data_IF_774872514511
#
_entry.id   IF_774872514511
#
_cell.length_a   1.000
_cell.length_b   1.000
_cell.length_c   1.000
_cell.angle_alpha   90.00
_cell.angle_beta   90.00
_cell.angle_gamma   90.00
#
_symmetry.space_group_name_H-M   'P 1'
#
loop_
_entity.id
_entity.type
_entity.pdbx_description
1 polymer ?
#
# COMPACT_ATOMS: atom_id res chain seq x y z
N UNK A 1 25.43 -17.02 -1.62
CA UNK A 1 25.71 -15.72 -1.92
C UNK A 1 24.83 -14.69 -1.26
N UNK A 2 25.67 -13.22 -1.87
CA UNK A 2 25.01 -12.30 -1.41
C UNK A 2 23.87 -12.14 -1.79
N UNK A 3 22.87 -11.67 -1.09
CA UNK A 3 21.53 -11.24 -1.32
C UNK A 3 21.30 -10.21 -2.85
N UNK A 4 22.59 -9.14 -2.49
CA UNK A 4 22.80 -8.06 -3.71
C UNK A 4 22.83 -8.96 -5.21
N UNK A 5 23.72 -10.51 -5.24
CA UNK A 5 23.69 -10.76 -6.54
C UNK A 5 22.82 -12.04 -6.98
N UNK A 6 21.69 -11.80 -6.54
CA UNK A 6 20.23 -12.62 -6.51
C UNK A 6 19.50 -12.12 -7.36
N UNK A 7 19.09 -12.90 -8.92
CA UNK A 7 18.21 -12.42 -9.45
C UNK A 7 16.92 -12.14 -9.13
N UNK A 8 16.15 -13.05 -8.18
CA UNK A 8 15.00 -13.15 -7.34
C UNK A 8 14.82 -11.75 -6.71
N UNK A 9 15.14 -10.99 -6.42
CA UNK A 9 14.99 -9.80 -5.59
C UNK A 9 15.05 -8.90 -6.11
N UNK A 10 14.04 -7.61 -5.58
CA UNK A 10 13.34 -6.46 -6.50
C UNK A 10 14.75 -5.34 -6.63
N UNK A 11 14.29 -4.77 -7.65
CA UNK A 11 15.31 -3.65 -8.05
C UNK A 11 15.79 -2.64 -6.71
N UNK A 12 14.39 -2.59 -5.95
CA UNK A 12 14.18 -1.38 -5.07
C UNK A 12 15.50 -2.38 -4.09
N UNK A 13 15.21 -3.39 -3.25
CA UNK A 13 15.88 -4.06 -3.15
C UNK A 13 17.64 -4.39 -3.16
N UNK A 14 17.91 -4.30 -4.31
CA UNK A 14 19.13 -4.76 -4.70
C UNK A 14 20.08 -3.05 -4.62
N UNK A 15 18.97 -1.78 -4.97
CA UNK A 15 19.88 -0.58 -4.94
C UNK A 15 20.06 -0.24 -3.23
N UNK A 16 19.01 -0.65 -2.44
CA UNK A 16 19.11 -0.21 -1.40
C UNK A 16 20.74 -1.19 -0.29
N UNK A 17 20.41 -2.51 -0.74
CA UNK A 17 21.34 -3.25 -0.35
C UNK A 17 22.60 -2.43 -0.94
N UNK A 18 23.07 -2.08 -2.39
CA UNK A 18 24.20 -1.78 -2.72
C UNK A 18 24.79 -0.47 -2.06
N UNK A 19 23.36 0.46 -1.90
CA UNK A 19 23.76 1.71 -1.05
C UNK A 19 24.18 1.36 0.04
N UNK A 20 24.18 0.91 0.95
CA UNK A 20 24.59 0.12 2.21
C UNK A 20 25.58 -0.31 2.24
N UNK A 21 26.31 -1.20 1.41
CA UNK A 21 27.70 -1.36 1.15
C UNK A 21 28.38 -0.38 1.03
N UNK A 22 27.73 0.62 -0.15
CA UNK A 22 29.09 1.69 -0.08
C UNK A 22 28.76 2.53 0.92
N UNK A 23 27.68 2.90 1.89
CA UNK A 23 28.29 3.52 2.75
C UNK A 23 28.83 2.95 4.17
N UNK A 24 28.56 1.50 4.15
CA UNK A 24 29.60 0.93 5.04
C UNK A 24 31.41 0.56 4.62
N UNK A 25 31.43 0.99 3.20
CA UNK A 25 33.04 0.51 3.15
C UNK A 25 33.41 1.69 3.07
N UNK A 26 32.46 3.18 2.28
CA UNK A 26 33.06 4.44 2.83
C UNK A 26 33.57 4.94 3.69
N UNK A 27 35.30 5.55 3.64
CA UNK A 27 36.02 6.07 4.85
C UNK A 27 35.30 7.11 5.23
N UNK A 28 35.52 7.16 7.06
CA UNK A 28 35.06 8.00 7.55
C UNK A 28 36.39 9.25 7.56
N UNK A 29 35.21 10.31 7.36
CA UNK A 29 36.45 11.50 7.33
C UNK A 29 36.79 12.14 8.76
N UNK A 30 37.45 13.17 9.02
CA UNK A 30 37.51 13.81 10.24
C UNK A 30 36.87 14.44 10.64
N UNK A 31 36.36 15.00 9.21
CA UNK A 31 35.51 16.56 9.63
C UNK A 31 33.84 15.59 9.99
N UNK A 32 33.96 14.67 9.52
CA UNK A 32 32.56 14.07 10.03
C UNK A 32 32.32 13.62 11.55
N UNK A 33 33.88 13.07 12.36
CA UNK A 33 33.80 12.87 13.90
C UNK A 33 33.69 14.15 14.26
N UNK A 34 34.14 15.19 13.89
CA UNK A 34 33.96 16.72 14.53
C UNK A 34 32.56 16.61 14.39
N UNK A 35 31.36 16.88 13.84
CA UNK A 35 30.12 17.32 13.77
C UNK A 35 29.43 16.74 14.15
N UNK A 36 30.02 15.74 14.99
CA UNK A 36 28.97 15.18 15.59
C UNK A 36 29.48 15.70 17.57
N UNK A 37 28.17 15.98 18.24
CA UNK A 37 28.57 15.76 19.80
C UNK A 37 29.76 15.04 20.33
N UNK A 38 30.67 16.19 21.20
CA UNK A 38 32.33 15.79 21.25
C UNK A 38 32.61 14.41 21.45
N UNK A 39 32.79 13.53 20.81
CA UNK A 39 33.55 12.57 21.23
C UNK A 39 33.24 11.24 20.11
N UNK A 40 32.09 11.00 19.44
CA UNK A 40 31.81 10.09 18.47
C UNK A 40 32.67 9.23 18.27
N UNK A 41 32.30 7.98 18.27
CA UNK A 41 33.13 6.83 17.73
C UNK A 41 32.76 6.65 16.17
N UNK A 42 33.80 6.19 15.55
CA UNK A 42 33.82 5.78 13.97
C UNK A 42 32.30 4.97 13.95
N UNK A 43 32.56 3.65 14.61
CA UNK A 43 31.02 2.97 14.99
C UNK A 43 29.86 3.60 15.28
N UNK A 44 29.62 5.43 15.56
CA UNK A 44 28.44 6.49 16.10
C UNK A 44 28.13 6.85 14.61
N UNK A 45 28.99 7.26 14.22
CA UNK A 45 28.72 7.88 12.80
C UNK A 45 28.66 7.08 11.89
N UNK A 46 29.27 5.68 11.43
CA UNK A 46 28.68 4.61 10.63
C UNK A 46 27.11 4.12 10.74
N UNK A 47 27.26 4.15 11.84
CA UNK A 47 25.50 3.60 12.81
C UNK A 47 24.50 4.72 11.86
N UNK A 48 25.22 5.87 12.07
CA UNK A 48 24.54 7.03 12.18
C UNK A 48 23.89 7.39 10.64
N UNK A 49 24.80 7.06 9.59
CA UNK A 49 24.83 6.92 8.44
C UNK A 49 24.10 6.33 7.86
N UNK A 50 24.16 4.67 8.33
CA UNK A 50 23.25 3.53 8.17
C UNK A 50 21.77 3.92 8.57
N UNK A 51 21.30 4.15 9.50
CA UNK A 51 20.39 5.03 10.46
C UNK A 51 19.36 5.47 9.07
N UNK A 52 20.32 7.15 9.00
CA UNK A 52 19.70 7.97 7.86
C UNK A 52 19.44 6.92 6.23
N UNK A 53 19.97 6.30 5.88
CA UNK A 53 19.49 5.69 4.11
C UNK A 53 18.81 5.00 5.05
N UNK A 54 18.59 3.95 5.73
CA UNK A 54 17.49 3.14 5.36
C UNK A 54 16.18 3.82 5.73
N UNK A 55 16.27 4.78 7.07
CA UNK A 55 15.01 5.34 7.47
C UNK A 55 14.60 6.19 5.72
N UNK A 56 15.34 7.18 5.15
CA UNK A 56 15.08 7.92 4.21
C UNK A 56 14.92 6.92 2.84
N UNK A 57 14.92 5.39 2.53
CA UNK A 57 14.44 4.81 2.19
C UNK A 57 13.14 4.35 2.24
N UNK A 58 12.88 4.05 4.22
CA UNK A 58 11.86 3.75 4.02
C UNK A 58 10.54 4.34 4.09
N UNK A 59 10.71 5.76 4.25
CA UNK A 59 9.88 7.23 4.38
C UNK A 59 9.52 6.99 2.67
N UNK A 60 10.44 7.19 1.83
CA UNK A 60 9.91 7.05 0.24
C UNK A 60 9.22 5.85 -0.20
N UNK A 61 9.63 4.73 0.45
CA UNK A 61 8.55 3.71 0.02
C UNK A 61 6.98 3.53 0.99
N UNK A 62 7.00 4.30 1.86
CA UNK A 62 5.71 4.58 2.46
C UNK A 62 4.89 5.34 2.08
N UNK A 63 5.60 6.62 1.43
CA UNK A 63 4.92 7.67 0.47
C UNK A 63 4.71 6.94 -0.85
N UNK A 64 5.36 6.06 -1.68
CA UNK A 64 4.61 5.33 -2.85
C UNK A 64 5.92 5.86 -4.24
N UNK A 65 6.75 6.74 -3.44
CA UNK A 65 7.89 7.47 -4.04
C UNK A 65 8.25 6.86 -5.54
N UNK A 66 9.01 5.36 -5.18
CA UNK A 66 9.29 4.93 -5.69
C UNK A 66 8.60 4.43 -7.36
N UNK A 67 9.58 4.38 -8.71
CA UNK A 67 8.90 4.25 -10.01
C UNK A 67 8.58 2.59 -9.97
N UNK A 68 7.63 2.38 -10.41
CA UNK A 68 6.87 1.00 -10.76
C UNK A 68 7.80 -0.49 -11.30
N UNK A 69 9.01 0.23 -11.98
CA UNK A 69 10.22 -0.58 -12.28
C UNK A 69 10.77 -1.41 -10.76
N UNK A 70 10.80 -0.64 -9.80
CA UNK A 70 11.84 -0.82 -8.73
C UNK A 70 11.06 -2.10 -7.79
N UNK A 71 9.76 -2.32 -8.23
CA UNK A 71 9.02 -3.27 -7.52
C UNK A 71 9.03 -4.90 -8.56
N UNK A 72 9.38 -4.82 -9.85
CA UNK A 72 9.28 -5.94 -10.19
C UNK A 72 10.27 -6.80 -9.47
N UNK A 73 10.07 -7.78 -9.47
CA UNK A 73 10.48 -9.19 -9.03
C UNK A 73 10.73 -10.14 -10.45
N UNK A 74 11.65 -10.56 -10.41
CA UNK A 74 11.88 -12.06 -11.72
C UNK A 74 12.01 -13.41 -11.16
N UNK A 75 11.41 -14.44 -11.64
CA UNK A 75 11.52 -15.57 -11.28
C UNK A 75 11.45 -16.67 -12.24
N UNK A 76 12.40 -17.70 -12.37
CA UNK A 76 12.27 -18.85 -14.03
C UNK A 76 11.16 -19.63 -13.30
N UNK A 77 10.32 -19.82 -14.44
CA UNK A 77 9.53 -21.43 -14.37
C UNK A 77 10.14 -22.43 -14.80
N UNK A 78 10.61 -22.99 -14.10
CA UNK A 78 11.02 -24.74 -13.94
C UNK A 78 9.77 -25.37 -14.53
N UNK A 79 10.34 -26.22 -15.25
CA UNK A 79 9.49 -27.63 -15.97
C UNK A 79 9.14 -28.23 -14.87
N UNK A 80 9.44 -28.58 -14.13
CA UNK A 80 8.56 -29.53 -12.90
C UNK A 80 7.39 -28.46 -12.49
N UNK A 81 7.64 -26.81 -12.24
CA UNK A 81 6.27 -25.83 -11.68
C UNK A 81 5.81 -25.86 -13.15
N UNK A 82 5.79 -26.06 -14.46
CA UNK A 82 5.01 -25.92 -15.48
C UNK A 82 4.32 -27.42 -15.64
N UNK A 83 4.89 -28.39 -15.91
CA UNK A 83 3.75 -29.29 -16.26
C UNK A 83 3.19 -29.93 -14.87
N UNK A 84 3.35 -29.77 -13.33
CA UNK A 84 1.96 -29.56 -12.63
C UNK A 84 1.43 -28.50 -12.92
N UNK A 85 1.42 -27.69 -13.05
CA UNK A 85 0.15 -26.36 -14.19
C UNK A 85 -0.31 -27.46 -15.30
N UNK A 86 -0.54 -27.71 -15.59
CA UNK A 86 -0.61 -28.57 -17.13
C UNK A 86 -1.17 -29.87 -16.99
N UNK A 87 -0.65 -30.66 -15.97
CA UNK A 87 -0.94 -32.04 -15.60
C UNK A 87 -2.82 -31.72 -14.95
N UNK A 88 -3.73 -32.24 -15.63
CA UNK A 88 -4.99 -32.32 -14.99
C UNK A 88 -4.80 -32.99 -13.62
N UNK A 89 -4.88 -32.06 -12.54
CA UNK A 89 -5.65 -32.08 -11.15
C UNK A 89 -4.13 -32.49 -10.03
N UNK A 90 -2.83 -32.17 -10.32
CA UNK A 90 -1.67 -31.87 -9.30
C UNK A 90 -1.45 -30.45 -8.97
N UNK A 91 -1.66 -30.45 -7.47
CA UNK A 91 -1.56 -29.03 -7.19
C UNK A 91 -0.17 -28.55 -7.20
N UNK A 92 0.36 -27.81 -7.95
CA UNK A 92 1.68 -27.07 -8.50
C UNK A 92 1.24 -26.06 -7.10
N UNK A 93 2.52 -26.48 -5.77
CA UNK A 93 2.40 -25.91 -4.66
C UNK A 93 2.38 -24.32 -5.38
N UNK A 94 1.80 -23.35 -4.52
CA UNK A 94 0.80 -22.07 -5.19
C UNK A 94 2.33 -21.42 -5.48
N UNK A 95 3.02 -21.82 -6.72
CA UNK A 95 4.07 -20.46 -6.75
C UNK A 95 3.57 -19.13 -7.83
N UNK A 96 3.91 -18.12 -7.22
CA UNK A 96 3.21 -17.06 -7.88
C UNK A 96 3.31 -16.51 -9.19
N UNK A 97 4.44 -16.90 -9.35
CA UNK A 97 5.03 -16.83 -11.31
C UNK A 97 4.28 -17.66 -11.89
N UNK A 98 4.19 -18.78 -11.46
CA UNK A 98 3.19 -19.75 -12.79
C UNK A 98 1.85 -19.72 -12.30
N UNK A 99 1.26 -18.95 -11.30
CA UNK A 99 0.16 -18.49 -11.31
C UNK A 99 -0.48 -17.38 -12.60
N UNK A 100 0.67 -16.63 -12.43
CA UNK A 100 0.51 -15.20 -13.33
C UNK A 100 1.03 -15.58 -14.69
N UNK A 101 1.50 -16.73 -14.59
CA UNK A 101 1.58 -17.01 -16.25
C UNK A 101 0.40 -17.89 -17.06
N UNK A 102 -0.06 -18.54 -15.81
CA UNK A 102 -1.27 -19.35 -16.21
C UNK A 102 -2.39 -18.37 -16.85
N UNK A 103 -2.45 -16.97 -15.78
CA UNK A 103 -3.14 -15.91 -16.27
C UNK A 103 -2.80 -15.02 -17.23
N UNK A 104 -1.64 -15.07 -17.77
CA UNK A 104 -1.54 -14.38 -18.83
C UNK A 104 -2.19 -15.36 -19.95
N UNK A 105 -2.20 -16.28 -20.12
CA UNK A 105 -1.88 -17.41 -20.97
C UNK A 105 -3.65 -17.28 -21.04
N UNK A 106 -4.75 -17.42 -20.04
CA UNK A 106 -5.92 -16.89 -19.99
C UNK A 106 -6.30 -15.91 -20.73
N UNK A 107 -5.76 -14.69 -20.71
CA UNK A 107 -6.58 -13.24 -20.88
C UNK A 107 -5.94 -13.40 -22.60
N UNK A 108 -4.83 -13.78 -23.16
CA UNK A 108 -4.08 -13.60 -24.92
C UNK A 108 -3.44 -15.27 -24.97
N UNK A 109 -4.29 -16.19 -25.38
CA UNK A 109 -3.62 -17.23 -25.92
C UNK A 109 -2.48 -17.43 -27.09
N UNK A 110 -1.42 -17.63 -26.44
CA UNK A 110 0.00 -18.38 -27.32
C UNK A 110 1.05 -16.43 -27.15
N UNK A 111 0.68 -15.78 -25.85
CA UNK A 111 1.48 -15.08 -25.57
C UNK A 111 2.22 -15.11 -24.03
N UNK A 112 1.72 -16.39 -23.22
CA UNK A 112 1.88 -16.65 -22.06
C UNK A 112 3.19 -17.04 -21.94
N UNK A 113 4.18 -16.96 -20.73
CA UNK A 113 5.91 -17.51 -20.44
C UNK A 113 5.58 -18.89 -20.54
N UNK A 114 6.46 -19.83 -20.99
CA UNK A 114 6.55 -21.28 -21.20
C UNK A 114 8.11 -21.67 -20.27
N UNK A 115 7.77 -23.09 -19.56
CA UNK A 115 8.98 -23.58 -18.89
C UNK A 115 10.67 -22.72 -19.30
N UNK A 116 11.07 -22.41 -18.23
CA UNK A 116 12.01 -22.11 -18.41
C UNK A 116 12.77 -20.48 -18.86
N UNK A 117 11.21 -20.08 -19.03
CA UNK A 117 11.17 -18.30 -19.33
C UNK A 117 11.69 -18.13 -17.81
N UNK A 118 11.65 -16.48 -17.80
CA UNK A 118 11.49 -15.62 -16.16
C UNK A 118 10.37 -14.80 -16.41
N UNK A 119 9.41 -15.26 -15.12
CA UNK A 119 8.35 -14.50 -15.21
C UNK A 119 8.71 -12.70 -14.77
N UNK A 120 8.34 -11.98 -15.10
CA UNK A 120 8.84 -10.57 -14.31
C UNK A 120 7.16 -10.31 -13.96
N UNK A 121 7.26 -10.13 -12.39
CA UNK A 121 5.88 -9.66 -11.54
C UNK A 121 5.94 -8.36 -10.29
N UNK A 122 4.63 -7.85 -10.06
CA UNK A 122 5.17 -7.10 -9.19
C UNK A 122 3.72 -7.76 -7.75
N UNK A 123 3.96 -7.70 -6.76
CA UNK A 123 3.01 -8.00 -5.83
C UNK A 123 2.21 -6.77 -5.40
N UNK A 124 0.87 -7.12 -5.74
CA UNK A 124 -0.08 -5.86 -5.73
C UNK A 124 -1.05 -6.46 -4.54
N UNK A 125 -1.62 -5.23 -4.10
CA UNK A 125 -2.63 -4.85 -2.45
C UNK A 125 -3.63 -5.82 -2.83
N UNK A 126 -4.27 -5.75 -4.21
CA UNK A 126 -5.49 -6.92 -4.30
C UNK A 126 -5.90 -7.51 -5.39
N UNK A 127 -6.18 -8.71 -5.57
CA UNK A 127 -6.12 -9.41 -6.66
C UNK A 127 -7.78 -9.29 -7.60
N UNK A 128 -7.46 -8.31 -8.88
CA UNK A 128 -8.89 -7.87 -9.27
C UNK A 128 -9.65 -9.54 -9.93
N UNK A 129 -8.84 -10.69 -10.47
CA UNK A 129 -9.50 -11.99 -10.73
C UNK A 129 -10.53 -12.73 -9.66
N UNK A 130 -9.88 -12.26 -8.35
CA UNK A 130 -10.36 -12.90 -7.09
C UNK A 130 -11.57 -11.59 -6.93
N UNK A 131 -12.25 -10.89 -7.24
CA UNK A 131 -12.52 -9.83 -6.85
C UNK A 131 -14.17 -10.47 -6.26
N UNK A 132 -14.94 -11.45 -7.29
CA UNK A 132 -16.07 -11.98 -7.49
C UNK A 132 -15.75 -13.43 -6.38
N UNK A 133 -15.18 -13.51 -5.27
CA UNK A 133 -14.48 -14.67 -4.56
C UNK A 133 -15.52 -13.71 -3.42
N UNK A 134 -16.53 -14.33 -2.30
CA UNK A 134 -17.02 -13.67 -1.75
C UNK A 134 -16.45 -14.40 -0.07
N UNK A 135 -16.11 -16.00 -0.09
CA UNK A 135 -15.57 -16.41 0.64
C UNK A 135 -14.19 -16.74 0.43
N UNK A 136 -13.31 -17.13 1.71
CA UNK A 136 -11.62 -16.22 1.48
C UNK A 136 -11.44 -18.05 0.83
N UNK A 137 -12.35 -18.57 0.11
CA UNK A 137 -11.98 -20.16 -0.31
C UNK A 137 -11.55 -20.25 -1.84
N UNK A 138 -10.84 -20.83 -1.98
CA UNK A 138 -9.88 -20.87 -3.67
C UNK A 138 -9.43 -22.86 -3.79
N UNK A 139 -10.38 -22.99 -4.66
CA UNK A 139 -10.01 -24.17 -4.96
C UNK A 139 -9.97 -25.38 -3.77
N UNK A 140 -10.82 -25.31 -2.93
CA UNK A 140 -11.63 -25.90 -1.25
C UNK A 140 -10.60 -25.33 -0.44
N UNK A 141 -9.35 -24.67 -0.67
CA UNK A 141 -8.53 -23.86 0.01
C UNK A 141 -9.03 -22.88 0.85
N UNK A 142 -9.06 -22.73 2.52
CA UNK A 142 -9.61 -21.53 3.12
C UNK A 142 -8.96 -20.62 3.39
N UNK A 143 -8.62 -19.77 3.70
CA UNK A 143 -7.25 -18.41 3.76
C UNK A 143 -7.98 -17.85 4.99
N UNK A 144 -6.89 -17.15 5.95
CA UNK A 144 -7.18 -16.22 6.90
C UNK A 144 -7.48 -14.76 6.24
N UNK A 145 -8.22 -14.25 6.80
CA UNK A 145 -8.43 -12.77 6.64
C UNK A 145 -7.48 -12.13 6.20
N UNK A 146 -6.27 -12.22 7.33
CA UNK A 146 -5.08 -11.65 6.94
C UNK A 146 -4.45 -11.61 6.46
N UNK A 147 -4.09 -12.77 5.35
CA UNK A 147 -3.58 -13.51 4.20
C UNK A 147 -4.41 -13.42 3.09
N UNK A 148 -5.55 -12.98 3.07
CA UNK A 148 -6.58 -12.58 1.91
C UNK A 148 -6.28 -11.38 1.17
N UNK A 149 -6.37 -11.33 -0.41
CA UNK A 149 -5.75 -12.51 -1.06
C UNK A 149 -4.08 -13.21 -1.17
N UNK A 150 -4.11 -14.48 -1.25
CA UNK A 150 -2.88 -15.19 -0.85
C UNK A 150 -2.02 -14.68 -1.80
N UNK A 151 -0.61 -14.43 -1.54
CA UNK A 151 0.51 -13.89 -1.96
C UNK A 151 0.54 -14.40 -3.77
N UNK A 152 0.67 -15.71 -3.63
CA UNK A 152 0.78 -15.97 -5.25
C UNK A 152 -0.53 -15.88 -6.42
N UNK A 153 -1.47 -15.18 -5.57
CA UNK A 153 -2.95 -15.29 -6.81
C UNK A 153 -2.68 -12.99 -6.70
N UNK A 154 -1.68 -12.58 -6.07
CA UNK A 154 -1.28 -11.31 -5.47
C UNK A 154 -0.13 -11.04 -6.98
N UNK A 155 0.31 -11.95 -7.23
CA UNK A 155 1.71 -11.37 -8.34
C UNK A 155 1.02 -11.26 -9.48
N UNK A 156 1.37 -9.98 -10.21
CA UNK A 156 0.59 -9.22 -11.52
C UNK A 156 1.81 -8.88 -12.58
N UNK A 157 1.85 -8.91 -13.85
CA UNK A 157 1.99 -8.32 -14.56
C UNK A 157 2.74 -6.93 -14.94
N UNK A 158 3.67 -6.15 -14.60
CA UNK A 158 3.81 -4.76 -14.59
C UNK A 158 3.41 -4.04 -15.70
N UNK A 159 2.85 -4.68 -16.53
CA UNK A 159 2.12 -3.76 -17.66
C UNK A 159 0.93 -3.57 -17.44
N UNK A 160 0.44 -4.85 -16.94
CA UNK A 160 -1.08 -4.99 -16.37
C UNK A 160 -1.34 -4.35 -15.22
N UNK A 161 -0.46 -4.38 -14.22
CA UNK A 161 -0.65 -3.05 -13.35
C UNK A 161 -0.13 -1.67 -13.41
N UNK A 162 0.42 -1.11 -14.31
CA UNK A 162 0.16 -0.48 -15.44
C UNK A 162 -1.31 0.59 -15.83
N UNK A 163 -1.78 -0.63 -16.61
CA UNK A 163 -2.83 -0.20 -17.23
C UNK A 163 -4.16 -0.28 -16.45
N UNK A 164 -4.02 -1.23 -15.94
CA UNK A 164 -5.59 -1.01 -14.58
C UNK A 164 -4.96 -0.26 -13.20
N UNK A 165 -4.01 0.39 -13.32
CA UNK A 165 -3.53 1.29 -12.36
C UNK A 165 -4.10 0.59 -10.84
N UNK A 166 -3.61 -0.85 -11.03
CA UNK A 166 -3.03 -1.49 -9.76
C UNK A 166 -2.17 -1.22 -8.40
N UNK A 167 -3.03 -1.66 -7.37
CA UNK A 167 -2.09 -0.59 -5.77
C UNK A 167 -0.91 -1.80 -5.81
N UNK A 168 0.01 -1.35 -5.53
CA UNK A 168 1.33 -2.05 -4.92
C UNK A 168 1.19 -2.53 -3.71
N UNK A 169 1.62 -3.78 -3.38
CA UNK A 169 1.83 -3.85 -1.99
C UNK A 169 2.95 -3.52 -0.97
N UNK A 170 2.76 -2.91 -0.64
CA UNK A 170 4.24 -1.92 -0.12
C UNK A 170 4.95 -2.69 1.66
N UNK A 171 3.56 -3.30 1.53
CA UNK A 171 3.75 -3.71 3.04
C UNK A 171 4.49 -5.29 2.81
N UNK A 172 4.51 -5.68 1.70
CA UNK A 172 5.26 -6.76 1.23
C UNK A 172 6.18 -6.38 0.61
N UNK A 173 6.67 -5.36 0.46
CA UNK A 173 8.05 -4.46 0.11
C UNK A 173 8.96 -4.51 1.06
N UNK A 174 8.18 -3.60 2.23
CA UNK A 174 8.91 -3.17 3.32
C UNK A 174 9.65 -4.65 3.86
N UNK A 175 8.35 -5.48 4.63
CA UNK A 175 8.74 -6.51 4.85
C UNK A 175 9.74 -7.34 4.48
N UNK A 176 9.10 -8.12 3.42
CA UNK A 176 9.83 -9.45 2.95
C UNK A 176 10.95 -8.85 1.72
N UNK A 177 11.06 -8.02 1.25
CA UNK A 177 12.36 -7.27 0.48
C UNK A 177 13.17 -6.38 0.88
N UNK A 178 12.92 -5.63 2.02
CA UNK A 178 14.08 -5.05 2.83
C UNK A 178 14.29 -5.02 4.33
N UNK A 179 13.21 -5.45 5.21
CA UNK A 179 13.85 -5.15 6.43
C UNK A 179 14.77 -6.69 6.25
N UNK A 180 14.11 -7.96 5.93
CA UNK A 180 14.84 -9.13 5.93
C UNK A 180 16.19 -9.28 5.78
N UNK A 181 16.60 -8.89 4.62
CA UNK A 181 17.49 -8.37 3.54
C UNK A 181 18.61 -7.56 4.39
N UNK A 182 18.34 -6.00 5.07
CA UNK A 182 18.96 -5.57 5.58
C UNK A 182 19.49 -5.71 7.26
N UNK A 183 18.47 -6.67 7.52
CA UNK A 183 18.68 -7.17 8.87
C UNK A 183 19.91 -7.92 9.40
N UNK A 184 19.81 -8.68 8.25
CA UNK A 184 20.83 -9.72 8.24
C UNK A 184 22.20 -9.03 7.75
N UNK A 185 22.04 -8.50 7.11
CA UNK A 185 23.53 -7.28 6.59
C UNK A 185 23.95 -6.75 7.67
N UNK A 186 23.15 -6.48 8.68
CA UNK A 186 23.37 -4.65 9.39
C UNK A 186 23.90 -5.79 10.68
N UNK A 187 23.53 -7.40 11.13
CA UNK A 187 23.72 -7.51 12.55
C UNK A 187 24.85 -7.95 13.10
N UNK A 188 26.37 -7.93 12.06
CA UNK A 188 27.31 -7.93 12.45
C UNK A 188 28.06 -6.08 13.46
N UNK A 189 26.90 -4.95 13.36
CA UNK A 189 27.29 -4.03 13.11
C UNK A 189 26.42 -3.21 13.78
N UNK A 190 25.17 -3.61 14.13
CA UNK A 190 24.23 -3.07 14.52
C UNK A 190 22.76 -3.83 15.10
N UNK A 191 23.03 -4.21 16.05
CA UNK A 191 22.45 -4.87 17.24
C UNK A 191 21.15 -4.98 16.96
N UNK A 192 19.99 -3.88 16.67
CA UNK A 192 18.91 -3.62 17.02
C UNK A 192 18.58 -2.92 15.58
N UNK A 193 19.14 -3.83 14.42
CA UNK A 193 18.61 -3.09 13.26
C UNK A 193 17.64 -3.00 12.71
N UNK A 194 16.27 -3.69 12.90
CA UNK A 194 15.23 -4.61 12.81
C UNK A 194 14.39 -2.86 13.56
N UNK A 195 14.57 -2.06 14.43
CA UNK A 195 14.43 -0.58 15.11
C UNK A 195 13.80 0.09 14.13
N UNK A 196 14.68 0.40 12.61
CA UNK A 196 15.02 0.89 11.85
C UNK A 196 13.80 1.12 10.80
N UNK A 197 12.91 0.22 10.74
CA UNK A 197 11.59 -0.24 10.52
C UNK A 197 10.32 -0.14 10.74
N UNK A 198 10.36 0.16 12.45
CA UNK A 198 9.52 0.29 13.02
C UNK A 198 8.55 1.25 12.70
N UNK A 199 9.07 2.83 12.64
CA UNK A 199 8.28 3.70 12.06
C UNK A 199 7.58 3.74 10.46
N UNK A 200 8.03 2.58 9.70
CA UNK A 200 7.90 2.62 8.60
C UNK A 200 6.33 1.36 8.41
N UNK A 201 6.58 0.43 9.54
CA UNK A 201 5.42 -0.56 9.70
C UNK A 201 4.02 0.24 10.36
N UNK A 202 4.53 0.76 11.17
CA UNK A 202 3.27 1.66 12.10
C UNK A 202 2.60 2.63 11.02
N UNK A 203 3.51 3.55 9.71
CA UNK A 203 2.66 4.32 8.92
C UNK A 203 2.12 3.39 7.67
N UNK A 204 2.05 1.99 7.81
CA UNK A 204 1.64 1.39 6.52
C UNK A 204 0.40 0.62 7.51
N UNK A 205 0.47 0.29 8.74
CA UNK A 205 -0.55 -0.01 9.39
C UNK A 205 -1.69 0.81 9.63
N UNK A 206 -1.42 2.34 9.83
CA UNK A 206 -1.90 3.02 9.60
C UNK A 206 -2.60 3.71 8.92
N UNK A 207 -2.55 3.79 7.41
CA UNK A 207 -3.23 3.82 6.19
C UNK A 207 -3.94 2.95 5.89
N UNK A 208 -3.52 1.48 6.50
CA UNK A 208 -4.57 0.41 6.49
C UNK A 208 -5.83 0.65 7.22
N UNK A 209 -5.74 0.76 8.33
CA UNK A 209 -6.44 0.79 9.37
C UNK A 209 -7.46 2.22 9.13
N UNK A 210 -7.45 3.17 8.34
CA UNK A 210 -8.13 3.99 7.89
C UNK A 210 -8.16 4.64 9.26
N UNK A 211 -7.17 5.45 9.92
CA UNK A 211 -7.42 6.83 10.64
C UNK A 211 -8.01 7.85 9.95
N UNK A 212 -9.59 8.47 10.03
CA UNK A 212 -10.38 9.10 10.11
C UNK A 212 -9.37 9.97 11.57
N UNK A 213 -8.50 10.63 11.23
CA UNK A 213 -8.18 11.58 12.59
C UNK A 213 -9.03 12.21 12.86
N UNK A 214 -9.15 12.46 14.04
CA UNK A 214 -9.96 12.97 15.24
C UNK A 214 -9.94 14.87 15.22
N UNK A 215 -9.43 15.46 13.97
CA UNK A 215 -9.41 16.60 13.65
C UNK A 215 -10.59 17.07 13.21
N UNK A 216 -11.50 16.38 12.73
CA UNK A 216 -13.39 16.82 12.35
C UNK A 216 -13.92 17.08 13.76
N UNK A 217 -13.38 17.21 14.76
CA UNK A 217 -14.04 16.84 16.03
C UNK A 217 -13.31 18.31 17.10
N UNK A 218 -11.93 18.55 16.88
CA UNK A 218 -11.58 19.90 17.03
C UNK A 218 -11.46 21.07 16.62
N UNK A 219 -12.42 20.64 15.55
CA UNK A 219 -12.51 21.89 14.39
C UNK A 219 -13.12 22.95 15.39
N UNK A 220 -12.57 24.24 15.49
CA UNK A 220 -13.18 25.47 16.46
C UNK A 220 -14.63 25.69 15.24
N UNK A 221 -15.13 26.14 15.80
CA UNK A 221 -16.48 26.99 15.18
C UNK A 221 -15.68 28.25 14.29
N UNK A 222 -15.66 28.48 13.20
CA UNK A 222 -15.74 29.81 13.05
C UNK A 222 -16.49 30.53 12.67
N UNK A 223 -16.83 31.38 13.97
CA UNK A 223 -17.98 32.20 14.56
C UNK A 223 -17.45 33.58 13.25
N UNK A 224 -17.96 33.41 12.52
CA UNK A 224 -18.29 34.56 11.32
C UNK A 224 -19.08 35.78 12.08
N UNK A 225 -18.19 36.63 12.43
CA UNK A 225 -18.14 37.92 13.04
C UNK A 225 -17.19 38.90 12.52
N UNK A 226 -16.93 39.90 11.75
CA UNK A 226 -16.29 41.52 12.22
C UNK A 226 -15.39 41.96 11.08
N UNK A 227 -16.56 42.96 10.29
CA UNK A 227 -16.71 44.13 9.70
C UNK A 227 -15.62 45.29 10.17
N UNK A 228 -14.34 45.39 9.07
CA UNK A 228 -14.27 46.80 9.37
C UNK A 228 -14.05 47.36 7.80
N UNK A 229 -14.49 48.32 7.33
CA UNK A 229 -14.32 49.32 6.44
C UNK A 229 -13.27 49.79 6.28
N UNK A 230 -12.78 49.88 4.84
CA UNK A 230 -12.10 51.67 4.42
C UNK A 230 -12.63 51.55 2.80
N UNK A 231 -12.75 52.96 2.90
CA UNK A 231 -13.83 53.32 1.63
C UNK A 231 -13.10 53.77 0.25
N UNK A 232 -13.42 54.19 -0.83
CA UNK A 232 -12.41 54.62 -1.84
C UNK A 232 -13.64 54.68 -3.28
N UNK A 233 -13.93 55.99 -3.70
CA UNK A 233 -15.03 56.22 -4.38
C UNK A 233 -14.84 56.37 -5.94
N UNK A 234 -16.25 56.54 -6.55
CA UNK A 234 -16.05 57.04 -7.81
C UNK A 234 -16.52 56.30 -8.98
N UNK A 235 -17.94 56.12 -9.06
CA UNK A 235 -18.29 56.70 -10.72
C UNK A 235 -18.49 56.11 -11.68
N UNK A 236 -19.70 55.78 -12.50
CA UNK A 236 -20.93 56.50 -13.13
C UNK A 236 -21.24 55.83 -13.98
N UNK A 237 -22.60 54.96 -14.09
CA UNK A 237 -23.69 55.75 -15.06
C UNK A 237 -24.57 54.56 -15.18
N UNK A 238 -26.00 54.35 -14.84
CA UNK A 238 -27.37 54.45 -15.29
C UNK A 238 -27.72 52.72 -15.99
N UNK A 239 -29.13 52.88 -15.39
CA UNK A 239 -30.41 51.81 -16.29
C UNK A 239 -30.15 51.52 -17.20
N UNK A 240 -31.63 50.44 -16.88
CA UNK A 240 -33.08 50.51 -16.72
C UNK A 240 -33.49 49.32 -16.17
N UNK A 241 -34.82 49.64 -15.51
CA UNK A 241 -36.19 48.95 -14.85
C UNK A 241 -36.69 47.37 -15.75
N UNK A 242 -37.33 46.83 -15.33
CA UNK A 242 -38.50 46.66 -14.17
C UNK A 242 -39.69 45.73 -14.37
N UNK A 243 -40.09 45.60 -12.88
CA UNK A 243 -41.54 44.99 -12.35
C UNK A 243 -41.41 43.43 -12.42
N UNK A 244 -41.86 42.78 -10.93
CA UNK A 244 -42.80 43.37 -10.19
C UNK A 244 -43.39 42.55 -9.34
N UNK A 245 -44.01 42.79 -8.24
CA UNK A 245 -44.08 41.94 -6.65
C UNK A 245 -45.07 40.62 -6.84
N UNK A 246 -45.33 40.31 -5.68
CA UNK A 246 -46.59 39.27 -4.99
C UNK A 246 -46.08 38.00 -4.72
N UNK A 247 -46.73 37.24 -3.85
CA UNK A 247 -47.03 37.34 -2.69
C UNK A 247 -47.51 36.33 -1.53
N UNK A 248 -47.23 36.20 -0.74
CA UNK A 248 -48.02 34.99 0.43
C UNK A 248 -47.09 33.49 0.86
N UNK A 249 -46.55 32.95 1.40
CA UNK A 249 -47.81 33.25 3.02
C UNK A 249 -48.06 31.84 3.87
N UNK A 250 -46.81 31.47 4.88
CA UNK A 250 -47.11 30.31 5.84
C UNK A 250 -47.70 29.15 5.94
N UNK A 251 -47.02 28.28 6.87
CA UNK A 251 -47.59 27.01 7.20
C UNK A 251 -47.11 25.91 7.34
N UNK A 252 -47.27 24.62 7.69
CA UNK A 252 -46.36 24.52 9.47
C UNK A 252 -46.40 22.62 9.09
N UNK A 253 -45.36 22.45 10.25
CA UNK A 253 -45.11 21.30 10.47
C UNK A 253 -46.48 20.39 10.93
N UNK A 254 -46.76 19.12 10.51
CA UNK A 254 -46.80 18.09 11.90
C UNK A 254 -47.23 16.80 10.92
N UNK A 255 -47.01 15.77 11.46
CA UNK A 255 -48.11 14.38 11.00
C UNK A 255 -47.48 13.13 10.66
N UNK A 256 -46.21 13.07 10.82
CA UNK A 256 -46.68 11.15 10.50
C UNK A 256 -45.82 10.32 11.61
N UNK A 257 -46.06 10.14 12.93
CA UNK A 257 -46.42 9.09 13.90
C UNK A 257 -47.45 8.71 14.87
N UNK A 258 -47.77 7.59 13.79
CA UNK A 258 -48.92 6.31 14.70
C UNK A 258 -49.22 5.24 13.81
N UNK A 259 -48.51 4.65 14.41
CA UNK A 259 -49.16 2.97 14.03
C UNK A 259 -48.33 1.97 15.28
N UNK A 260 -48.28 2.07 16.18
CA UNK A 260 -47.67 1.12 17.19
C UNK A 260 -49.09 -0.50 18.03
N UNK A 261 -48.12 -0.83 17.75
CA UNK A 261 -48.77 -2.30 18.64
C UNK A 261 -50.29 -2.73 18.72
N UNK A 262 -50.58 -3.99 18.22
CA UNK A 262 -51.17 -4.75 18.98
C UNK A 262 -51.09 -6.41 19.19
N UNK A 263 -50.08 -6.83 19.13
CA UNK A 263 -50.46 -7.65 20.32
C UNK A 263 -50.96 -9.30 19.63
N UNK A 264 -49.66 -10.08 19.59
CA UNK A 264 -49.77 -11.18 20.69
C UNK A 264 -51.06 -11.79 20.88
N UNK A 265 -51.55 -13.51 21.55
CA UNK A 265 -52.10 -13.70 21.45
C UNK A 265 -53.31 -14.66 20.38
N UNK A 266 -52.72 -15.87 19.26
CA UNK A 266 -53.45 -16.92 19.75
C UNK A 266 -53.12 -18.03 18.81
N UNK A 267 -52.84 -19.54 19.70
CA UNK A 267 -53.06 -20.26 19.58
C UNK A 267 -52.52 -21.79 18.67
N UNK A 268 -51.85 -22.58 19.76
CA UNK A 268 -51.73 -24.11 19.13
C UNK A 268 -52.68 -24.94 18.52
N UNK A 269 -52.35 -25.46 17.81
CA UNK A 269 -52.95 -26.91 17.92
C UNK A 269 -52.90 -27.53 16.40
N UNK A 270 -52.28 -28.91 16.79
CA UNK A 270 -51.87 -30.12 15.60
C UNK A 270 -50.51 -29.82 14.49
N UNK A 271 -49.87 -31.20 14.50
CA UNK A 271 -50.20 -32.55 15.13
C UNK A 271 -48.57 -33.50 15.64
#
# INVERSE_FOLDING_TARGET
GLQVVRRDNSELQRDLMKNLIKTMVKEITQDELTCMDSGASKLEVLKSRISDLVRSYNQDLVQGKFPLEKYVISQSISKKGYEKTNAAGFKSAALGHVKLAERMEKREPGTGPVAGDRVHYIIVKEAPHLSHIKNRTIDGVTYAAKDWPPRHERCEDPTYVKEKNLTVDLAYYLENQLKNPVTSLLEPVYDKSEELFLEAERNLKSKLSGNLMLTSFFAPKQTENARSKVDGKNDEVKKDKGKGCASGGTRVMEDFFKKKRKSDENKEVCS
#
